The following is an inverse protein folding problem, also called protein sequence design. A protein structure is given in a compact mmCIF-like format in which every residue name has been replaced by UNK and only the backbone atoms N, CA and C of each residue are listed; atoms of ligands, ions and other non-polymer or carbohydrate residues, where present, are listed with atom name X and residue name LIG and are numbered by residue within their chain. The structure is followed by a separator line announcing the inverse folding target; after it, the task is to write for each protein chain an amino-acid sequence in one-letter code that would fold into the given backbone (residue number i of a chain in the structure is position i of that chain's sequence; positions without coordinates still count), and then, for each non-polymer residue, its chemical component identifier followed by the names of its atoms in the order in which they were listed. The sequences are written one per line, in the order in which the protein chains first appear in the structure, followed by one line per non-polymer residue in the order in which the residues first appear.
data_IF_812887879317
#
_entry.id   IF_812887879317
#
_cell.length_a   1.000
_cell.length_b   1.000
_cell.length_c   1.000
_cell.angle_alpha   90.00
_cell.angle_beta   90.00
_cell.angle_gamma   90.00
#
_symmetry.space_group_name_H-M   'P 1'
#
loop_
_entity.id
_entity.type
_entity.pdbx_description
1 polymer ?
#
# COMPACT_ATOMS: atom_id res chain seq x y z
N UNK A 1 -33.53 6.89 24.62
CA UNK A 1 -33.91 5.64 23.72
C UNK A 1 -32.74 6.40 22.68
N UNK A 2 -33.24 7.74 21.98
CA UNK A 2 -32.16 8.15 20.77
C UNK A 2 -30.57 8.27 20.51
N UNK A 3 -30.03 8.31 22.02
CA UNK A 3 -28.43 8.41 22.28
C UNK A 3 -27.59 7.38 21.70
N UNK A 4 -28.49 6.06 21.85
CA UNK A 4 -27.72 4.66 21.62
C UNK A 4 -27.76 4.48 19.92
N UNK A 5 -28.89 4.96 19.43
CA UNK A 5 -29.29 4.91 17.94
C UNK A 5 -27.82 5.68 17.64
N UNK A 6 -28.05 6.86 17.63
CA UNK A 6 -26.75 7.61 16.85
C UNK A 6 -25.26 7.38 17.35
N UNK A 7 -24.97 6.51 18.44
CA UNK A 7 -23.53 5.95 18.49
C UNK A 7 -23.54 4.98 17.14
N UNK A 8 -24.33 4.22 17.37
CA UNK A 8 -24.69 2.56 16.50
C UNK A 8 -24.72 3.71 14.95
N UNK A 9 -25.14 4.47 14.77
CA UNK A 9 -25.18 5.06 13.50
C UNK A 9 -23.92 5.44 13.16
N UNK A 10 -23.23 6.40 14.24
CA UNK A 10 -21.54 6.91 13.97
C UNK A 10 -20.54 5.57 13.36
N UNK A 11 -20.92 5.11 14.21
CA UNK A 11 -19.79 3.59 14.52
C UNK A 11 -20.20 3.46 12.92
N UNK A 12 -21.01 2.89 12.26
CA UNK A 12 -21.28 2.28 11.23
C UNK A 12 -20.39 3.22 9.83
N UNK A 13 -20.86 4.54 10.11
CA UNK A 13 -20.09 4.89 9.44
C UNK A 13 -18.55 5.09 9.22
N UNK A 14 -17.95 5.00 10.72
CA UNK A 14 -16.50 4.64 10.83
C UNK A 14 -16.01 3.50 10.36
N UNK A 15 -16.86 2.60 10.26
CA UNK A 15 -15.91 1.18 9.49
C UNK A 15 -16.55 1.16 8.02
N UNK A 16 -17.49 1.72 7.77
CA UNK A 16 -17.68 2.15 5.94
C UNK A 16 -16.69 3.08 5.37
N UNK A 17 -15.88 4.06 6.17
CA UNK A 17 -15.12 5.05 5.94
C UNK A 17 -13.60 4.29 5.87
N UNK A 18 -13.71 2.91 6.91
CA UNK A 18 -12.28 2.79 7.26
C UNK A 18 -12.37 1.30 5.71
N UNK A 19 -13.15 0.71 5.91
CA UNK A 19 -13.45 -0.23 4.40
C UNK A 19 -12.86 0.67 3.15
N UNK A 20 -13.75 1.45 3.27
CA UNK A 20 -13.22 2.14 1.71
C UNK A 20 -11.90 3.03 1.55
N UNK A 21 -11.57 3.47 2.77
CA UNK A 21 -9.97 3.62 2.87
C UNK A 21 -8.91 2.25 2.21
N UNK A 22 -9.38 1.54 2.73
CA UNK A 22 -8.92 0.25 2.40
C UNK A 22 -9.43 0.03 1.40
N UNK A 23 -9.86 -0.34 0.68
CA UNK A 23 -10.47 -0.27 -1.05
C UNK A 23 -9.54 0.41 -2.30
N UNK A 24 -9.17 1.61 -1.74
CA UNK A 24 -8.71 3.11 -2.06
C UNK A 24 -7.09 2.75 -2.45
N UNK A 25 -6.57 2.39 -0.66
CA UNK A 25 -5.28 2.10 -1.12
C UNK A 25 -4.78 0.54 -1.46
N UNK A 26 -5.91 -0.41 -1.80
CA UNK A 26 -5.23 -1.06 -1.91
C UNK A 26 -5.51 -1.41 -3.98
N UNK A 27 -6.42 -0.52 -4.51
CA UNK A 27 -6.63 -0.53 -6.00
C UNK A 27 -5.73 0.86 -6.27
N UNK A 28 -5.20 2.11 -5.42
CA UNK A 28 -4.27 2.62 -5.61
C UNK A 28 -2.56 2.38 -5.56
N UNK A 29 -2.48 1.81 -4.23
CA UNK A 29 -1.29 1.55 -3.98
C UNK A 29 -0.54 0.20 -4.25
N UNK A 30 -1.58 -0.91 -3.99
CA UNK A 30 -1.28 -2.04 -4.76
C UNK A 30 -1.62 -2.33 -6.11
N UNK A 31 -2.77 -1.86 -6.86
CA UNK A 31 -2.70 -1.84 -7.96
C UNK A 31 -1.69 -1.17 -9.07
N UNK A 32 -1.75 0.13 -8.47
CA UNK A 32 -0.51 1.00 -9.45
C UNK A 32 1.15 -0.31 -9.20
N UNK A 33 1.55 -0.17 -7.96
CA UNK A 33 2.77 -0.56 -7.97
C UNK A 33 2.96 -2.25 -8.36
N UNK A 34 1.36 -3.30 -8.74
CA UNK A 34 2.13 -4.49 -9.21
C UNK A 34 1.33 -4.17 -11.10
N UNK A 35 0.63 -2.41 -11.41
CA UNK A 35 0.37 -2.50 -12.72
C UNK A 35 1.56 -2.34 -13.44
N UNK A 36 1.38 -2.51 -15.11
CA UNK A 36 2.52 -2.11 -16.04
C UNK A 36 2.89 -0.89 -15.54
N UNK A 37 2.46 0.09 -15.30
CA UNK A 37 2.38 1.63 -15.30
C UNK A 37 3.42 1.94 -14.00
N UNK A 38 3.31 1.06 -12.90
CA UNK A 38 4.08 0.92 -11.59
C UNK A 38 4.84 0.59 -12.10
N UNK A 39 5.18 -0.62 -12.29
CA UNK A 39 6.72 -1.65 -12.75
C UNK A 39 7.50 -0.80 -13.70
N UNK A 40 6.82 -0.13 -14.97
CA UNK A 40 7.56 0.85 -16.16
C UNK A 40 7.81 2.17 -15.04
N UNK A 41 7.80 2.59 -14.30
CA UNK A 41 8.05 3.76 -13.59
C UNK A 41 8.94 3.52 -12.63
N UNK A 42 9.03 2.05 -12.06
CA UNK A 42 10.15 1.77 -11.21
C UNK A 42 11.35 1.25 -12.22
N UNK A 43 11.25 0.35 -13.07
CA UNK A 43 12.08 0.18 -14.20
C UNK A 43 13.09 1.50 -14.70
N UNK A 44 12.18 2.44 -15.07
CA UNK A 44 12.89 3.88 -15.54
C UNK A 44 12.85 4.35 -14.61
N UNK A 45 12.98 5.16 -13.58
CA UNK A 45 13.30 6.03 -12.16
C UNK A 45 13.71 5.33 -10.99
N UNK A 46 13.70 3.87 -11.17
CA UNK A 46 15.13 3.20 -10.20
C UNK A 46 14.67 3.64 -8.69
N UNK A 47 13.99 3.80 -8.73
CA UNK A 47 13.37 3.91 -7.24
C UNK A 47 12.89 2.25 -6.55
N UNK A 48 14.05 1.64 -6.60
CA UNK A 48 13.64 0.30 -5.65
C UNK A 48 13.82 0.87 -4.56
N UNK A 49 12.41 0.96 -4.49
CA UNK A 49 12.22 0.51 -2.53
C UNK A 49 13.23 -0.59 -2.40
N UNK A 50 14.15 -0.27 -1.61
CA UNK A 50 15.20 -0.80 -0.80
C UNK A 50 14.12 -2.15 0.15
N UNK A 51 13.64 -3.27 -1.21
CA UNK A 51 14.00 -4.54 0.28
C UNK A 51 15.05 -4.73 0.35
N UNK A 52 15.31 -4.37 1.26
CA UNK A 52 16.54 -4.89 2.14
C UNK A 52 17.25 -6.31 1.59
N UNK A 53 18.32 -6.04 0.57
CA UNK A 53 19.02 -7.14 0.34
C UNK A 53 19.57 -6.83 0.96
N UNK A 54 20.22 -7.41 1.78
CA UNK A 54 21.29 -7.41 2.64
C UNK A 54 22.13 -8.68 2.03
N UNK A 55 21.82 -9.38 0.81
CA UNK A 55 22.16 -10.43 0.55
C UNK A 55 22.37 -10.39 -1.13
N UNK A 56 22.71 -9.09 -1.75
CA UNK A 56 22.94 -9.18 -2.84
C UNK A 56 24.01 -8.37 -3.11
N UNK A 57 25.40 -8.56 -1.67
CA UNK A 57 26.56 -8.29 -1.48
C UNK A 57 27.02 -10.34 -2.02
N UNK A 58 27.14 -10.25 -3.44
CA UNK A 58 27.95 -10.60 -4.14
C UNK A 58 29.05 -10.14 -3.86
N UNK A 59 29.60 -10.64 -2.67
CA UNK A 59 31.30 -10.93 -2.80
C UNK A 59 32.29 -10.96 -3.92
N UNK A 60 31.96 -10.64 -5.36
CA UNK A 60 32.95 -10.78 -6.41
C UNK A 60 33.94 -9.73 -6.47
N UNK A 61 34.70 -9.49 -5.72
CA UNK A 61 35.85 -8.46 -5.83
C UNK A 61 36.75 -9.38 -5.64
N UNK A 62 37.48 -10.20 -6.33
CA UNK A 62 38.86 -10.47 -7.07
C UNK A 62 39.66 -9.65 -7.07
N UNK A 63 40.35 -8.74 -6.14
CA UNK A 63 41.47 -8.10 -6.80
C UNK A 63 42.28 -7.84 -5.44
#
# INVERSE_FOLDING_TARGET
MVFGSLLFSILLWVIGLFILYIVISAAVRDGINKSVAGQFLENKYGIKKDRDSFLDRDLDNDQ
#
